data_IF_729060634559
#
_entry.id   IF_729060634559
#
_cell.length_a   1.000
_cell.length_b   1.000
_cell.length_c   1.000
_cell.angle_alpha   90.00
_cell.angle_beta   90.00
_cell.angle_gamma   90.00
#
_symmetry.space_group_name_H-M   'P 1'
#
loop_
_entity.id
_entity.type
_entity.pdbx_description
1 polymer ?
#
# COMPACT_ATOMS: atom_id res chain seq x y z
N UNK A 1 -41.40 4.99 0.91
CA UNK A 1 -40.07 5.93 -0.12
C UNK A 1 -39.35 6.95 1.30
N UNK A 2 -39.94 7.93 1.85
CA UNK A 2 -38.77 8.50 2.92
C UNK A 2 -37.61 7.30 3.25
N UNK A 3 -38.03 6.09 3.53
CA UNK A 3 -36.51 5.43 3.96
C UNK A 3 -35.60 5.04 2.94
N UNK A 4 -36.11 4.47 1.90
CA UNK A 4 -35.46 4.10 0.52
C UNK A 4 -34.46 5.34 0.29
N UNK A 5 -35.12 7.01 0.39
CA UNK A 5 -34.28 8.14 0.35
C UNK A 5 -33.00 8.08 0.92
N UNK A 6 -33.41 7.60 2.26
CA UNK A 6 -32.30 7.52 3.19
C UNK A 6 -31.67 7.33 3.37
N UNK A 7 -31.67 5.80 3.01
CA UNK A 7 -30.77 4.95 2.19
C UNK A 7 -29.95 5.32 0.82
N UNK A 8 -30.57 5.65 0.30
CA UNK A 8 -29.64 6.18 -1.25
C UNK A 8 -28.54 7.27 -0.91
N UNK A 9 -29.21 8.05 0.05
CA UNK A 9 -28.13 9.15 0.62
C UNK A 9 -27.06 8.86 1.36
N UNK A 10 -27.47 7.75 1.84
CA UNK A 10 -26.58 7.55 3.06
C UNK A 10 -25.33 6.88 2.20
N UNK A 11 -25.82 5.96 1.37
CA UNK A 11 -24.90 4.90 0.26
C UNK A 11 -23.74 6.06 -0.67
N UNK A 12 -24.78 7.25 -0.94
CA UNK A 12 -24.02 8.39 -1.84
C UNK A 12 -22.58 8.89 -0.78
N UNK A 13 -22.94 9.33 0.18
CA UNK A 13 -22.14 9.74 1.07
C UNK A 13 -20.86 9.08 1.37
N UNK A 14 -21.22 7.86 1.85
CA UNK A 14 -20.18 6.98 1.86
C UNK A 14 -19.52 7.14 0.76
N UNK A 15 -20.03 6.49 -0.54
CA UNK A 15 -19.11 6.43 -1.57
C UNK A 15 -18.50 7.82 -2.24
N UNK A 16 -18.68 8.86 -1.44
CA UNK A 16 -18.13 10.43 -1.61
C UNK A 16 -16.94 10.44 -0.61
N UNK A 17 -17.00 10.09 0.42
CA UNK A 17 -15.86 9.62 1.71
C UNK A 17 -14.86 9.10 1.03
N UNK A 18 -15.26 7.55 0.46
CA UNK A 18 -14.39 6.75 0.15
C UNK A 18 -13.55 7.28 -1.38
N UNK A 19 -13.93 8.01 -2.13
CA UNK A 19 -13.25 8.42 -3.45
C UNK A 19 -12.73 9.69 -3.34
N UNK A 20 -12.93 10.69 -1.60
CA UNK A 20 -11.91 11.62 -1.70
C UNK A 20 -10.57 11.12 -1.11
N UNK A 21 -10.81 10.12 -0.11
CA UNK A 21 -9.59 9.21 0.69
C UNK A 21 -9.26 8.47 -0.32
N UNK A 22 -9.31 8.18 -2.03
CA UNK A 22 -8.60 7.71 -2.71
C UNK A 22 -7.89 8.76 -3.89
N UNK A 23 -8.65 9.51 -3.45
CA UNK A 23 -7.69 10.64 -4.75
C UNK A 23 -6.75 11.33 -4.05
N UNK A 24 -6.97 11.31 -2.51
CA UNK A 24 -5.86 12.26 -1.62
C UNK A 24 -4.90 11.51 -1.51
N UNK A 25 -4.84 9.53 -1.15
CA UNK A 25 -3.90 8.84 -1.79
C UNK A 25 -3.12 8.71 -3.12
N UNK A 26 -3.54 8.86 -4.08
CA UNK A 26 -3.35 8.98 -4.96
C UNK A 26 -2.32 10.37 -5.54
N UNK A 27 -3.45 11.45 -4.47
CA UNK A 27 -2.41 12.48 -4.94
C UNK A 27 -0.85 12.60 -4.01
N UNK A 28 -1.17 11.62 -1.99
CA UNK A 28 0.34 11.76 -2.07
C UNK A 28 1.24 10.59 -2.42
N UNK A 29 0.47 9.26 -3.65
CA UNK A 29 1.28 8.71 -3.99
C UNK A 29 2.32 9.40 -5.45
N UNK A 30 1.74 9.93 -6.15
CA UNK A 30 2.00 10.90 -7.22
C UNK A 30 3.18 12.43 -6.78
N UNK A 31 2.92 12.82 -5.58
CA UNK A 31 3.97 13.31 -4.73
C UNK A 31 5.02 12.90 -4.27
N UNK A 32 5.20 11.33 -3.91
CA UNK A 32 6.21 10.80 -4.27
C UNK A 32 7.31 10.54 -5.36
N UNK A 33 7.11 10.60 -5.97
CA UNK A 33 7.44 10.52 -7.62
C UNK A 33 7.84 11.67 -8.64
N UNK A 34 7.36 13.18 -7.87
CA UNK A 34 7.73 14.23 -8.00
C UNK A 34 9.31 14.80 -7.62
N UNK A 35 10.04 14.70 -8.53
CA UNK A 35 11.22 15.37 -8.02
C UNK A 35 11.37 16.90 -7.59
N UNK A 36 11.88 17.34 -6.29
CA UNK A 36 12.06 18.79 -5.84
C UNK A 36 13.65 19.46 -6.24
N UNK A 37 13.59 20.82 -6.09
CA UNK A 37 14.96 21.05 -6.47
C UNK A 37 15.52 21.98 -4.93
N UNK A 38 16.17 21.30 -4.49
CA UNK A 38 16.69 21.51 -3.02
C UNK A 38 18.56 22.08 -3.43
N UNK A 39 18.84 22.91 -2.07
CA UNK A 39 19.70 23.73 -2.08
C UNK A 39 20.63 23.09 -0.75
N UNK A 40 21.94 22.66 -1.12
CA UNK A 40 22.78 22.02 -0.20
C UNK A 40 23.14 23.52 1.01
N UNK A 41 23.13 22.82 1.90
CA UNK A 41 23.30 24.00 3.10
C UNK A 41 25.12 24.38 3.39
N UNK A 42 25.77 23.32 3.18
CA UNK A 42 27.26 23.40 3.33
C UNK A 42 28.03 24.15 1.95
N UNK A 43 27.54 23.40 0.65
CA UNK A 43 28.34 23.95 -0.71
C UNK A 43 27.68 24.77 -1.33
N UNK A 44 26.37 25.06 -0.90
CA UNK A 44 25.43 26.40 -1.63
C UNK A 44 24.65 26.16 -3.02
N UNK A 45 25.08 24.61 -3.51
CA UNK A 45 25.08 23.75 -4.65
C UNK A 45 23.61 23.70 -5.03
N UNK A 46 22.57 23.51 -5.73
CA UNK A 46 21.18 23.35 -6.17
C UNK A 46 21.18 21.55 -6.74
N UNK A 47 20.59 20.84 -6.21
CA UNK A 47 20.43 19.15 -6.93
C UNK A 47 19.04 19.37 -6.82
N UNK A 48 18.82 17.97 -7.77
CA UNK A 48 17.26 17.41 -7.66
C UNK A 48 17.24 16.00 -7.13
N UNK A 49 16.15 16.32 -5.75
CA UNK A 49 16.42 14.40 -4.98
C UNK A 49 14.35 14.19 -5.14
N UNK A 50 14.16 13.37 -4.79
CA UNK A 50 12.67 13.30 -4.43
C UNK A 50 12.35 13.63 -3.95
N UNK A 51 10.84 14.06 -3.30
CA UNK A 51 9.96 15.05 -2.43
C UNK A 51 10.25 14.62 -1.42
N UNK A 52 10.06 13.12 -1.01
CA UNK A 52 10.06 12.63 0.56
C UNK A 52 11.33 13.08 1.09
N UNK A 53 12.77 13.08 0.23
CA UNK A 53 13.98 13.30 0.66
C UNK A 53 14.46 14.65 0.74
N UNK A 54 13.39 15.84 0.44
CA UNK A 54 13.81 16.94 0.21
C UNK A 54 14.43 17.72 1.40
N UNK A 55 14.08 16.54 2.71
CA UNK A 55 14.99 16.88 4.06
C UNK A 55 15.43 15.89 5.05
N UNK A 56 16.01 14.76 3.63
CA UNK A 56 17.03 13.74 4.38
C UNK A 56 17.46 13.04 3.46
N UNK A 57 18.57 13.82 2.48
CA UNK A 57 19.16 13.70 1.94
C UNK A 57 20.97 13.75 1.70
N UNK A 58 21.80 13.19 1.45
CA UNK A 58 23.19 13.44 1.20
C UNK A 58 23.83 14.15 0.13
N UNK A 59 24.47 15.24 -0.23
CA UNK A 59 25.15 16.11 -1.62
C UNK A 59 26.01 15.29 -1.83
N UNK A 60 26.00 14.96 -3.47
CA UNK A 60 26.55 14.33 -4.40
C UNK A 60 27.58 15.21 -4.13
N UNK A 61 28.30 16.64 -3.91
CA UNK A 61 29.07 16.85 -4.05
C UNK A 61 30.36 17.31 -3.33
N UNK A 62 29.94 17.68 -2.20
CA UNK A 62 30.90 17.65 -0.53
C UNK A 62 30.22 16.70 0.33
N UNK A 63 29.32 15.50 0.04
CA UNK A 63 29.17 14.40 0.77
C UNK A 63 28.41 14.67 2.32
N UNK A 64 27.94 16.43 2.49
CA UNK A 64 26.98 16.29 3.73
C UNK A 64 25.72 16.36 3.73
N UNK A 65 25.52 15.67 4.60
CA UNK A 65 23.76 15.56 4.93
C UNK A 65 22.90 16.42 5.40
N UNK A 66 21.93 17.00 4.46
CA UNK A 66 21.26 18.13 4.45
C UNK A 66 19.83 17.07 4.63
N UNK A 67 19.47 17.67 6.00
CA UNK A 67 18.13 17.01 6.76
C UNK A 67 18.20 17.25 8.26
N UNK A 68 17.45 18.45 8.84
CA UNK A 68 17.19 19.12 9.79
C UNK A 68 15.68 19.19 10.31
N UNK A 69 15.56 19.31 11.71
CA UNK A 69 14.73 19.46 12.53
C UNK A 69 14.08 21.41 12.39
N UNK A 70 13.10 21.64 12.54
CA UNK A 70 12.89 22.94 12.82
C UNK A 70 13.79 24.25 13.45
N UNK A 71 14.04 23.09 15.01
CA UNK A 71 14.68 23.93 15.48
C UNK A 71 16.60 23.91 15.40
N UNK A 72 16.65 23.59 13.63
CA UNK A 72 17.84 23.50 13.56
C UNK A 72 19.10 21.97 13.32
N UNK A 73 18.59 21.35 13.76
CA UNK A 73 19.69 20.21 14.81
C UNK A 73 19.45 19.03 13.48
N UNK A 74 20.19 17.78 13.62
CA UNK A 74 20.37 17.04 12.62
C UNK A 74 18.85 15.87 12.33
N UNK A 75 17.81 15.81 11.65
CA UNK A 75 16.59 15.03 11.98
C UNK A 75 16.83 13.39 11.90
N UNK A 76 18.31 13.18 11.88
CA UNK A 76 18.70 11.60 12.27
C UNK A 76 19.89 11.96 13.32
N UNK A 77 19.62 10.73 14.06
CA UNK A 77 20.65 10.49 15.34
C UNK A 77 21.78 10.73 14.67
N UNK A 78 22.84 11.82 14.78
CA UNK A 78 24.07 11.40 14.38
C UNK A 78 24.78 10.07 15.64
N UNK A 79 24.89 8.95 15.50
CA UNK A 79 25.48 7.92 16.60
C UNK A 79 26.50 8.71 16.66
N UNK A 80 26.61 9.70 17.40
CA UNK A 80 27.85 9.86 18.14
C UNK A 80 28.12 9.18 19.39
N UNK A 81 29.12 8.41 19.71
CA UNK A 81 28.83 7.50 20.92
C UNK A 81 29.03 8.31 22.38
N UNK A 82 27.98 9.19 22.35
CA UNK A 82 28.33 10.20 23.50
C UNK A 82 27.25 10.22 24.01
N UNK A 83 26.00 10.38 23.60
CA UNK A 83 24.34 10.90 24.46
C UNK A 83 24.66 10.40 25.65
N UNK A 84 24.72 9.39 26.31
CA UNK A 84 24.80 9.47 27.54
C UNK A 84 25.73 10.60 28.72
N UNK A 85 26.40 11.26 28.16
CA UNK A 85 26.62 12.46 28.64
C UNK A 85 26.26 13.99 29.39
N UNK A 86 25.00 14.06 29.09
CA UNK A 86 24.63 15.28 29.46
C UNK A 86 23.49 15.07 30.25
N UNK A 87 24.33 14.86 31.61
CA UNK A 87 23.85 15.50 32.86
C UNK A 87 25.31 16.03 33.64
N UNK A 88 25.20 17.46 33.50
CA UNK A 88 25.31 18.61 34.28
C UNK A 88 26.34 17.59 35.04
N UNK A 89 27.97 17.88 35.04
CA UNK A 89 28.63 16.92 36.66
C UNK A 89 27.85 17.89 37.68
N UNK A 90 27.57 16.93 38.40
CA UNK A 90 26.95 17.85 40.15
C UNK A 90 28.50 17.51 40.61
N UNK A 91 29.11 19.00 40.81
CA UNK A 91 30.23 19.00 41.43
C UNK A 91 30.10 18.63 42.97
N UNK A 92 30.91 17.57 43.46
CA UNK A 92 30.90 17.10 44.93
C UNK A 92 29.92 15.91 45.25
N UNK A 93 30.07 14.89 44.40
CA UNK A 93 29.67 13.63 45.56
C UNK A 93 30.49 13.33 46.09
N UNK A 94 30.14 12.72 47.42
CA UNK A 94 31.31 12.53 48.76
C UNK A 94 31.42 11.13 48.78
N UNK A 95 31.87 10.30 47.59
CA UNK A 95 32.34 8.96 47.25
C UNK A 95 33.15 8.90 46.15
N UNK A 96 34.49 8.18 46.81
CA UNK A 96 35.01 8.12 45.30
C UNK A 96 34.69 7.86 44.42
N UNK A 97 35.05 8.12 42.99
CA UNK A 97 34.26 7.40 41.92
C UNK A 97 34.72 5.22 41.82
N UNK A 98 34.21 4.53 42.06
CA UNK A 98 34.21 3.44 41.80
C UNK A 98 34.62 3.25 40.22
N UNK A 99 35.67 3.62 39.43
CA UNK A 99 35.86 3.65 38.22
C UNK A 99 37.32 2.79 37.92
N UNK A 100 37.84 2.46 39.01
CA UNK A 100 39.45 2.09 38.93
C UNK A 100 40.22 2.64 38.94
N UNK A 101 40.43 4.13 38.41
CA UNK A 101 41.60 4.98 38.98
C UNK A 101 42.02 5.29 40.08
N UNK A 102 42.98 6.06 40.37
CA UNK A 102 43.67 6.65 41.84
C UNK A 102 42.56 7.51 41.75
N UNK A 103 43.14 8.07 42.88
CA UNK A 103 42.46 9.57 43.21
C UNK A 103 43.40 11.01 42.49
N UNK A 104 44.43 10.54 42.53
CA UNK A 104 45.19 11.67 41.28
C UNK A 104 44.68 11.58 40.00
N UNK A 105 44.39 10.71 39.44
CA UNK A 105 44.20 10.40 38.02
C UNK A 105 42.58 11.03 37.64
N UNK A 106 41.49 10.70 38.93
CA UNK A 106 40.67 10.67 38.62
C UNK A 106 40.36 12.56 38.53
N UNK A 107 40.99 13.06 39.40
CA UNK A 107 40.95 15.07 39.76
C UNK A 107 41.52 14.71 38.31
N UNK A 108 42.76 14.38 37.48
CA UNK A 108 43.15 14.88 36.44
C UNK A 108 42.23 14.62 35.08
N UNK A 109 41.61 13.49 35.53
CA UNK A 109 40.75 13.62 34.19
C UNK A 109 39.78 14.44 34.24
N UNK A 110 38.71 14.87 35.54
CA UNK A 110 38.38 15.94 35.62
C UNK A 110 38.83 16.87 35.49
N UNK A 111 39.91 17.28 35.56
CA UNK A 111 40.73 18.83 34.78
C UNK A 111 40.70 18.96 33.48
N UNK A 112 41.12 17.39 33.22
CA UNK A 112 41.34 18.05 31.75
C UNK A 112 39.79 17.85 30.76
N UNK A 113 38.96 17.65 31.68
CA UNK A 113 37.22 17.37 30.74
C UNK A 113 37.13 19.17 31.17
N UNK A 114 36.85 19.70 32.21
CA UNK A 114 36.66 20.69 32.95
C UNK A 114 37.49 21.98 32.00
N UNK A 115 39.16 21.59 31.40
CA UNK A 115 39.68 22.95 30.29
C UNK A 115 39.02 22.64 28.89
N UNK A 116 38.39 21.30 28.84
CA UNK A 116 37.93 21.03 27.08
C UNK A 116 36.76 21.62 27.14
N UNK A 117 36.10 21.72 28.25
CA UNK A 117 34.82 22.82 28.44
C UNK A 117 34.59 23.66 28.31
N UNK A 118 35.67 24.75 28.50
CA UNK A 118 36.19 25.94 28.93
C UNK A 118 36.79 26.45 27.46
N UNK A 119 37.09 25.73 26.70
CA UNK A 119 38.07 26.34 25.65
C UNK A 119 37.48 26.95 24.70
N UNK A 120 37.77 28.05 24.53
CA UNK A 120 37.55 29.60 23.51
C UNK A 120 38.72 29.45 22.15
N UNK A 121 38.48 29.50 20.71
CA UNK A 121 39.13 29.33 19.82
C UNK A 121 39.87 30.72 19.71
N UNK A 122 40.77 31.11 19.36
CA UNK A 122 41.13 32.30 19.14
C UNK A 122 40.57 32.73 17.87
N UNK A 123 40.60 32.35 16.78
CA UNK A 123 40.02 32.23 15.61
C UNK A 123 38.98 31.34 15.19
N UNK A 124 38.04 31.21 14.87
CA UNK A 124 36.88 30.74 14.74
C UNK A 124 37.21 29.60 13.49
N UNK A 125 37.74 29.86 12.72
CA UNK A 125 37.92 29.80 11.13
C UNK A 125 39.20 28.58 11.08
N UNK A 126 40.08 28.75 12.59
CA UNK A 126 40.56 27.95 12.83
C UNK A 126 40.35 26.78 13.90
N UNK A 127 39.03 26.44 14.53
CA UNK A 127 38.91 25.64 15.44
C UNK A 127 39.04 24.37 15.88
N UNK A 128 38.88 23.44 14.85
CA UNK A 128 39.41 22.16 14.80
C UNK A 128 41.06 21.85 14.68
N UNK A 129 41.81 22.70 14.14
CA UNK A 129 43.35 22.56 14.62
C UNK A 129 43.99 22.92 16.39
N UNK A 130 42.90 24.34 16.27
CA UNK A 130 43.46 24.42 18.16
C UNK A 130 42.68 23.89 18.70
N UNK A 131 41.44 23.27 18.58
CA UNK A 131 41.24 22.56 19.76
C UNK A 131 42.35 20.89 20.09
N UNK A 132 42.30 20.46 18.66
CA UNK A 132 42.90 19.27 18.77
C UNK A 132 44.73 19.60 19.29
N UNK A 133 44.78 20.83 18.82
CA UNK A 133 46.19 21.15 19.36
C UNK A 133 46.29 21.33 21.03
N UNK A 134 45.19 22.01 21.67
CA UNK A 134 44.81 22.47 22.90
C UNK A 134 44.32 20.54 23.10
N UNK A 135 43.91 20.15 22.99
CA UNK A 135 43.48 18.35 23.72
C UNK A 135 44.53 17.66 23.51
N UNK A 136 45.95 17.95 22.82
CA UNK A 136 47.30 16.65 22.38
C UNK A 136 47.54 17.55 24.00
N UNK A 137 47.75 18.79 24.30
CA UNK A 137 48.27 19.54 25.30
C UNK A 137 47.79 18.99 26.66
N UNK A 138 46.85 19.21 26.59
CA UNK A 138 45.76 18.50 27.56
C UNK A 138 46.16 17.22 28.28
N UNK A 139 46.07 15.96 27.30
CA UNK A 139 46.39 14.86 27.21
C UNK A 139 48.32 14.81 27.74
N UNK A 140 48.66 16.10 27.59
CA UNK A 140 50.35 15.29 28.52
C UNK A 140 50.34 15.94 29.61
N UNK A 141 49.63 17.16 30.02
CA UNK A 141 49.57 17.73 31.16
C UNK A 141 48.89 17.11 32.40
N UNK A 142 47.80 16.05 31.87
CA UNK A 142 46.73 15.57 32.34
C UNK A 142 47.05 13.92 32.24
N UNK A 143 48.22 13.62 31.95
CA UNK A 143 48.40 12.28 32.08
C UNK A 143 48.12 10.97 32.84
N UNK A 144 47.49 9.86 32.27
CA UNK A 144 47.31 9.19 33.39
C UNK A 144 48.69 8.30 34.12
N UNK A 145 48.81 7.71 34.58
CA UNK A 145 49.79 6.73 35.76
C UNK A 145 49.71 5.40 34.99
N UNK A 146 50.83 4.72 34.74
CA UNK A 146 50.91 3.49 34.20
C UNK A 146 49.50 2.24 34.41
N UNK A 147 49.45 1.90 35.27
CA UNK A 147 48.58 1.33 36.20
C UNK A 147 46.88 1.69 35.62
N UNK A 148 46.45 3.13 35.56
CA UNK A 148 45.36 3.72 35.42
C UNK A 148 44.99 3.49 34.13
N UNK A 149 46.19 3.61 32.73
CA UNK A 149 46.05 3.77 31.58
C UNK A 149 45.39 2.33 31.12
N UNK A 150 45.97 1.12 31.70
CA UNK A 150 46.20 -0.48 31.72
C UNK A 150 44.01 -0.80 32.15
N UNK A 151 43.91 0.32 33.25
CA UNK A 151 42.31 -0.03 33.54
C UNK A 151 41.47 0.39 32.46
N UNK A 152 42.11 1.62 31.60
CA UNK A 152 41.11 2.51 30.77
C UNK A 152 41.37 1.15 29.31
N UNK A 153 42.28 0.87 29.38
CA UNK A 153 42.28 -0.16 27.64
C UNK A 153 41.42 -0.91 28.07
N UNK A 154 41.44 -1.95 29.35
CA UNK A 154 40.16 -2.88 29.67
C UNK A 154 39.42 -2.69 29.24
N UNK A 155 38.93 -1.51 29.99
CA UNK A 155 37.11 -0.93 29.62
C UNK A 155 36.85 -0.17 28.71
N UNK A 156 37.84 0.36 28.02
CA UNK A 156 37.35 0.22 26.23
C UNK A 156 37.54 -1.14 25.66
N UNK A 157 38.04 -2.22 25.62
CA UNK A 157 38.19 -3.39 25.02
C UNK A 157 36.77 -3.92 25.10
N UNK A 158 36.09 -3.87 26.18
CA UNK A 158 35.25 -5.16 26.77
C UNK A 158 33.94 -4.35 26.50
N UNK A 159 33.81 -2.99 26.10
CA UNK A 159 32.76 -2.02 25.84
C UNK A 159 32.73 -1.76 24.29
N UNK A 160 34.06 -2.29 23.74
CA UNK A 160 34.20 -2.23 22.44
C UNK A 160 33.41 -3.84 21.83
N UNK A 161 33.86 -4.83 22.58
CA UNK A 161 32.85 -6.23 22.05
C UNK A 161 31.62 -6.31 22.34
N UNK A 162 30.76 -5.75 23.63
CA UNK A 162 29.89 -5.87 23.95
C UNK A 162 29.34 -4.48 23.17
N UNK A 163 29.59 -3.85 22.27
CA UNK A 163 28.47 -3.40 21.48
C UNK A 163 28.91 -3.87 19.86
N UNK A 164 29.85 -4.74 19.33
CA UNK A 164 29.45 -5.73 18.57
C UNK A 164 28.70 -6.68 18.51
N UNK A 165 28.60 -7.42 19.95
CA UNK A 165 27.62 -8.44 20.45
C UNK A 165 26.07 -8.12 20.14
N UNK A 166 25.53 -7.11 20.28
CA UNK A 166 24.78 -6.03 20.56
C UNK A 166 24.00 -5.99 19.03
N UNK A 167 24.82 -5.53 18.61
CA UNK A 167 24.59 -5.26 16.56
C UNK A 167 24.44 -6.70 15.86
N UNK A 168 25.02 -7.60 16.43
CA UNK A 168 25.44 -8.64 15.79
C UNK A 168 23.91 -9.91 16.08
N UNK A 169 23.57 -9.31 17.43
CA UNK A 169 22.08 -9.96 17.73
C UNK A 169 20.87 -9.37 17.32
N UNK A 170 20.63 -7.84 17.03
CA UNK A 170 19.65 -6.98 16.69
C UNK A 170 19.69 -7.71 15.39
N UNK A 171 20.98 -8.21 14.51
CA UNK A 171 21.02 -8.56 13.18
C UNK A 171 19.91 -9.74 12.87
N UNK A 172 20.33 -10.79 14.49
CA UNK A 172 19.23 -12.07 14.02
C UNK A 172 18.22 -12.24 14.49
N UNK A 173 17.56 -11.37 15.50
CA UNK A 173 16.16 -11.25 15.21
C UNK A 173 15.11 -10.59 14.92
N UNK A 174 15.36 -9.97 13.40
CA UNK A 174 14.23 -9.33 12.84
C UNK A 174 13.55 -10.07 12.12
N UNK A 175 13.78 -11.60 11.36
CA UNK A 175 13.65 -12.53 11.12
C UNK A 175 12.14 -12.92 11.18
N UNK A 176 12.39 -13.21 12.55
CA UNK A 176 11.64 -14.25 13.49
C UNK A 176 10.36 -13.39 13.64
N UNK A 177 10.07 -11.97 14.14
CA UNK A 177 9.35 -11.18 13.82
C UNK A 177 8.40 -10.68 12.37
N UNK A 178 9.58 -10.66 11.33
CA UNK A 178 8.67 -10.24 10.16
C UNK A 178 7.62 -11.13 9.49
N UNK A 179 8.36 -12.74 9.64
CA UNK A 179 7.87 -14.10 9.06
C UNK A 179 6.64 -14.03 9.74
N UNK A 180 6.13 -13.74 11.01
CA UNK A 180 4.79 -13.73 11.45
C UNK A 180 3.84 -12.60 11.01
N UNK A 181 4.78 -11.38 10.66
CA UNK A 181 3.38 -9.78 10.28
C UNK A 181 3.69 -10.77 8.29
N UNK A 182 4.33 -10.86 7.96
CA UNK A 182 4.55 -11.28 6.53
C UNK A 182 3.34 -12.53 6.52
N UNK A 183 2.71 -13.53 7.09
CA UNK A 183 2.20 -14.53 7.30
C UNK A 183 0.61 -14.33 7.51
N UNK A 184 0.44 -13.43 8.19
CA UNK A 184 -0.59 -12.60 8.86
C UNK A 184 -1.05 -11.82 7.88
N UNK A 185 -0.02 -10.82 6.65
CA UNK A 185 -0.18 -10.12 5.81
C UNK A 185 -1.12 -10.97 4.76
N UNK A 186 -0.46 -12.02 4.38
CA UNK A 186 -1.11 -12.59 3.85
C UNK A 186 -2.41 -13.29 3.52
N UNK A 187 -2.49 -14.01 4.34
CA UNK A 187 -3.58 -14.42 4.64
C UNK A 187 -4.56 -13.61 4.82
N UNK A 188 -4.49 -11.84 5.05
CA UNK A 188 -5.24 -10.87 4.94
C UNK A 188 -5.90 -10.64 3.31
N UNK A 189 -4.39 -10.99 2.60
CA UNK A 189 -4.81 -10.35 0.89
C UNK A 189 -5.37 -11.83 0.06
N UNK A 190 -5.07 -12.71 0.84
CA UNK A 190 -5.75 -14.07 0.17
C UNK A 190 -7.44 -13.87 0.28
N UNK A 191 -7.87 -13.19 1.47
CA UNK A 191 -9.48 -12.58 1.78
C UNK A 191 -9.74 -11.77 0.91
N UNK A 192 -9.00 -10.37 1.36
CA UNK A 192 -9.23 -9.37 -0.10
C UNK A 192 -9.73 -9.56 -1.10
N UNK A 193 -8.60 -10.40 -1.74
CA UNK A 193 -8.34 -10.76 -3.36
C UNK A 193 -9.47 -11.58 -3.79
N UNK A 194 -9.92 -13.05 -2.83
CA UNK A 194 -10.57 -13.87 -3.27
C UNK A 194 -12.30 -13.33 -2.63
N UNK A 195 -12.73 -12.63 -2.08
CA UNK A 195 -14.12 -11.53 -1.19
C UNK A 195 -14.47 -10.54 -2.90
N UNK A 196 -12.97 -9.80 -3.24
CA UNK A 196 -13.01 -8.79 -4.30
C UNK A 196 -13.45 -9.56 -5.06
N UNK A 197 -12.90 -10.64 -6.22
CA UNK A 197 -13.13 -11.25 -7.19
C UNK A 197 -15.05 -12.35 -6.86
N UNK A 198 -14.82 -12.31 -6.01
CA UNK A 198 -16.39 -13.07 -5.97
C UNK A 198 -17.58 -12.23 -6.02
N UNK A 199 -17.58 -11.08 -5.76
CA UNK A 199 -18.26 -9.88 -5.61
C UNK A 199 -18.37 -9.35 -7.24
N UNK A 200 -17.26 -9.14 -7.34
CA UNK A 200 -16.92 -8.68 -9.36
C UNK A 200 -17.76 -9.33 -9.70
N UNK A 201 -17.81 -11.12 -9.35
CA UNK A 201 -18.24 -12.01 -10.62
C UNK A 201 -20.28 -11.53 -10.54
N UNK A 202 -20.68 -11.43 -9.20
CA UNK A 202 -21.77 -11.71 -8.95
C UNK A 202 -22.03 -10.54 -9.71
N UNK A 203 -21.56 -9.02 -9.58
CA UNK A 203 -22.09 -7.79 -10.18
C UNK A 203 -22.01 -7.55 -11.82
N UNK A 204 -21.11 -8.86 -12.16
CA UNK A 204 -20.98 -9.03 -13.44
C UNK A 204 -21.87 -9.87 -14.13
N UNK A 205 -22.37 -10.42 -13.14
CA UNK A 205 -23.94 -11.46 -13.87
C UNK A 205 -25.13 -10.14 -14.01
N UNK A 206 -25.00 -9.21 -12.64
CA UNK A 206 -26.37 -8.51 -12.36
C UNK A 206 -25.87 -7.60 -13.56
N UNK A 207 -24.95 -6.93 -13.83
CA UNK A 207 -25.18 -5.82 -15.21
C UNK A 207 -25.56 -6.45 -16.58
N UNK A 208 -24.73 -7.32 -16.55
CA UNK A 208 -24.78 -8.33 -17.80
C UNK A 208 -26.47 -8.25 -18.25
N UNK A 209 -27.50 -8.98 -16.80
CA UNK A 209 -28.94 -9.03 -16.87
C UNK A 209 -29.65 -7.63 -17.46
N UNK A 210 -29.11 -6.58 -16.72
CA UNK A 210 -29.66 -5.07 -16.90
C UNK A 210 -29.18 -4.75 -18.31
N UNK A 211 -27.96 -5.25 -18.91
CA UNK A 211 -27.98 -5.10 -20.33
C UNK A 211 -28.76 -5.59 -21.29
N UNK A 212 -28.70 -6.67 -21.28
CA UNK A 212 -29.75 -8.16 -22.10
C UNK A 212 -31.13 -7.24 -22.09
N UNK A 213 -31.44 -6.75 -20.43
CA UNK A 213 -33.07 -6.69 -20.52
C UNK A 213 -33.51 -4.95 -21.35
N UNK A 214 -32.09 -3.84 -20.90
CA UNK A 214 -32.65 -2.72 -21.62
C UNK A 214 -32.50 -2.90 -23.42
N UNK A 215 -31.44 -3.62 -24.11
CA UNK A 215 -31.15 -4.32 -25.46
C UNK A 215 -32.38 -4.80 -25.78
N UNK A 216 -33.70 -5.93 -25.05
CA UNK A 216 -34.68 -6.27 -25.35
C UNK A 216 -35.77 -5.08 -25.90
N UNK A 217 -35.61 -4.14 -24.91
CA UNK A 217 -36.67 -2.74 -25.09
C UNK A 217 -36.56 -1.85 -26.54
N UNK A 218 -35.69 -2.19 -27.63
CA UNK A 218 -35.64 -1.48 -28.36
C UNK A 218 -35.47 -3.02 -29.74
N UNK A 219 -36.69 -2.30 -30.15
CA UNK A 219 -37.87 -2.97 -31.49
C UNK A 219 -36.63 -3.85 -32.46
N UNK A 220 -35.27 -3.13 -33.23
CA UNK A 220 -34.76 -3.05 -34.05
C UNK A 220 -33.40 -4.14 -33.56
N UNK A 221 -33.17 -3.86 -32.21
CA UNK A 221 -31.90 -4.43 -31.71
C UNK A 221 -32.82 -6.15 -30.95
N UNK A 222 -33.93 -5.92 -30.86
CA UNK A 222 -34.65 -6.95 -30.26
C UNK A 222 -35.01 -8.08 -31.41
N UNK A 223 -35.20 -7.76 -32.82
CA UNK A 223 -34.97 -8.33 -33.82
C UNK A 223 -33.80 -9.15 -34.18
N UNK A 224 -32.50 -8.30 -33.88
CA UNK A 224 -31.37 -8.70 -34.39
C UNK A 224 -30.60 -9.91 -33.08
N UNK A 225 -31.28 -9.77 -31.64
CA UNK A 225 -31.21 -11.09 -31.00
C UNK A 225 -31.94 -11.98 -30.83
N UNK A 226 -33.18 -12.34 -31.53
CA UNK A 226 -34.17 -13.16 -31.40
C UNK A 226 -33.43 -14.14 -32.78
N UNK A 227 -33.44 -13.20 -33.99
CA UNK A 227 -32.41 -13.81 -35.08
C UNK A 227 -31.14 -15.02 -34.72
N UNK A 228 -30.27 -14.12 -33.81
CA UNK A 228 -29.19 -14.70 -33.32
C UNK A 228 -29.06 -15.83 -32.42
N UNK A 229 -30.53 -15.76 -31.72
CA UNK A 229 -31.36 -16.89 -31.22
C UNK A 229 -31.18 -18.00 -31.60
N UNK A 230 -31.97 -17.84 -32.44
CA UNK A 230 -32.24 -19.28 -33.86
C UNK A 230 -31.81 -19.48 -34.29
N UNK A 231 -30.49 -18.45 -34.71
CA UNK A 231 -29.20 -19.45 -35.65
C UNK A 231 -28.46 -20.09 -34.87
N UNK A 232 -28.06 -19.68 -33.52
CA UNK A 232 -27.30 -20.58 -32.37
C UNK A 232 -28.21 -21.77 -31.82
N UNK A 233 -29.39 -21.53 -31.81
CA UNK A 233 -30.35 -22.65 -31.68
C UNK A 233 -30.25 -23.86 -32.38
N UNK A 234 -30.82 -23.47 -33.35
CA UNK A 234 -30.41 -24.11 -35.18
C UNK A 234 -29.03 -24.88 -35.27
N UNK A 235 -27.80 -24.19 -34.71
CA UNK A 235 -26.52 -25.11 -34.76
C UNK A 235 -25.72 -25.77 -33.96
N UNK A 236 -26.97 -25.49 -32.69
CA UNK A 236 -26.71 -26.53 -31.62
C UNK A 236 -27.48 -27.94 -31.84
N UNK A 237 -28.60 -27.87 -32.55
CA UNK A 237 -29.54 -28.53 -32.60
C UNK A 237 -29.02 -29.71 -34.14
N UNK A 238 -28.43 -29.37 -34.54
CA UNK A 238 -27.23 -29.72 -35.64
C UNK A 238 -26.40 -30.58 -34.74
N UNK A 239 -25.37 -29.88 -34.04
CA UNK A 239 -23.87 -30.17 -33.30
C UNK A 239 -24.81 -31.41 -32.76
N UNK A 240 -25.77 -31.39 -31.62
CA UNK A 240 -26.71 -32.85 -31.08
C UNK A 240 -27.27 -33.48 -32.00
N UNK A 241 -27.72 -33.38 -33.08
CA UNK A 241 -28.22 -34.79 -34.29
C UNK A 241 -26.68 -34.94 -34.45
N UNK A 242 -25.75 -34.55 -34.98
CA UNK A 242 -24.32 -34.94 -35.67
C UNK A 242 -23.84 -35.97 -34.55
N UNK A 243 -23.55 -35.12 -33.11
CA UNK A 243 -23.43 -36.22 -31.98
C UNK A 243 -23.86 -37.21 -31.65
N UNK A 244 -25.40 -37.06 -31.58
CA UNK A 244 -26.39 -38.46 -31.54
C UNK A 244 -25.94 -39.59 -32.73
N UNK A 245 -26.04 -39.09 -33.84
CA UNK A 245 -25.54 -40.07 -35.33
C UNK A 245 -24.32 -40.76 -35.26
N UNK A 246 -23.18 -39.92 -34.22
CA UNK A 246 -21.46 -40.55 -34.42
C UNK A 246 -22.11 -41.29 -33.02
N UNK A 247 -22.85 -41.02 -32.09
CA UNK A 247 -22.62 -42.06 -31.35
C UNK A 247 -23.23 -43.33 -30.83
N UNK A 248 -24.35 -43.18 -32.15
CA UNK A 248 -25.28 -44.46 -32.12
C UNK A 248 -24.32 -45.17 -33.60
N UNK A 249 -23.79 -44.66 -34.24
CA UNK A 249 -22.82 -45.70 -34.80
C UNK A 249 -21.86 -45.82 -34.47
N UNK A 250 -20.88 -45.53 -33.63
CA UNK A 250 -19.85 -45.86 -33.36
C UNK A 250 -20.74 -46.91 -31.92
N UNK A 251 -21.73 -47.10 -31.17
CA UNK A 251 -22.31 -47.65 -30.13
C UNK A 251 -23.99 -48.25 -30.62
N UNK A 252 -23.42 -48.90 -31.52
CA UNK A 252 -25.36 -49.36 -31.71
C UNK A 252 -26.25 -50.15 -30.46
N UNK A 253 -25.36 -50.40 -29.48
CA UNK A 253 -25.94 -50.50 -28.13
C UNK A 253 -27.33 -49.66 -27.24
N UNK A 254 -26.68 -48.51 -28.03
CA UNK A 254 -27.45 -47.43 -26.96
C UNK A 254 -28.40 -46.67 -27.93
N UNK A 255 -28.88 -47.41 -28.99
CA UNK A 255 -30.39 -47.36 -29.90
C UNK A 255 -31.44 -47.52 -28.61
N UNK A 256 -31.22 -48.72 -27.90
CA UNK A 256 -32.49 -49.14 -26.70
C UNK A 256 -32.66 -48.29 -25.41
N UNK A 257 -31.79 -46.93 -25.36
CA UNK A 257 -31.86 -45.92 -24.31
C UNK A 257 -32.45 -44.88 -25.14
N UNK A 258 -32.95 -44.49 -24.60
CA UNK A 258 -34.16 -43.07 -24.55
C UNK A 258 -33.05 -41.91 -24.79
N UNK A 259 -32.52 -42.09 -25.79
CA UNK A 259 -31.60 -40.64 -25.85
C UNK A 259 -32.32 -39.35 -26.14
N UNK A 260 -34.02 -39.33 -26.47
CA UNK A 260 -34.67 -38.18 -26.69
C UNK A 260 -35.05 -37.29 -25.66
N UNK A 261 -34.97 -37.56 -24.27
CA UNK A 261 -34.63 -37.07 -23.39
C UNK A 261 -33.53 -36.00 -23.02
N UNK A 262 -32.60 -36.15 -24.28
CA UNK A 262 -31.39 -35.41 -24.17
C UNK A 262 -32.06 -34.02 -25.07
N UNK A 263 -32.73 -33.79 -25.98
CA UNK A 263 -33.26 -32.87 -27.18
C UNK A 263 -34.44 -31.95 -26.40
N UNK A 264 -35.25 -33.18 -25.64
CA UNK A 264 -36.57 -32.77 -24.31
C UNK A 264 -35.84 -31.62 -23.51
N UNK A 265 -34.61 -31.76 -23.28
CA UNK A 265 -34.33 -30.59 -21.73
C UNK A 265 -33.94 -29.69 -22.42
N UNK A 266 -33.51 -29.16 -24.31
CA UNK A 266 -32.95 -28.32 -24.55
C UNK A 266 -34.26 -27.56 -24.91
N UNK A 267 -35.44 -27.85 -25.35
CA UNK A 267 -36.50 -27.17 -25.70
C UNK A 267 -37.35 -26.27 -24.56
N UNK A 268 -36.76 -26.35 -23.37
CA UNK A 268 -37.65 -25.68 -22.21
C UNK A 268 -36.67 -25.21 -21.63
N UNK A 269 -35.43 -24.69 -21.94
CA UNK A 269 -34.55 -23.40 -21.76
C UNK A 269 -34.57 -22.13 -21.54
N UNK A 270 -35.01 -22.15 -23.22
CA UNK A 270 -35.97 -20.81 -23.37
C UNK A 270 -37.21 -20.13 -22.35
N UNK A 271 -37.97 -20.64 -21.94
CA UNK A 271 -39.20 -20.47 -20.90
C UNK A 271 -38.49 -20.30 -19.52
N UNK A 272 -37.22 -20.55 -19.07
CA UNK A 272 -36.57 -19.96 -17.91
C UNK A 272 -36.13 -18.52 -17.56
N UNK A 273 -36.36 -17.98 -18.74
CA UNK A 273 -35.64 -16.85 -18.78
C UNK A 273 -36.61 -15.53 -19.41
N UNK A 274 -38.20 -15.63 -18.89
CA UNK A 274 -38.97 -14.27 -19.09
C UNK A 274 -38.96 -13.83 -17.62
N UNK A 275 -38.60 -12.80 -17.21
CA UNK A 275 -38.34 -12.04 -15.89
C UNK A 275 -39.10 -10.49 -16.54
N UNK A 276 -40.33 -10.38 -16.60
CA UNK A 276 -40.58 -9.06 -16.51
C UNK A 276 -41.68 -8.98 -15.44
N UNK A 277 -40.33 -8.42 -14.23
CA UNK A 277 -40.85 -7.89 -13.05
C UNK A 277 -40.34 -7.06 -12.56
N UNK A 278 -41.21 -5.42 -12.69
CA UNK A 278 -40.19 -3.80 -12.03
C UNK A 278 -40.41 -3.80 -10.65
N UNK A 279 -40.42 -5.01 -10.20
CA UNK A 279 -39.88 -4.85 -9.16
C UNK A 279 -38.66 -5.35 -8.50
N UNK A 280 -37.88 -6.02 -9.29
CA UNK A 280 -36.80 -7.24 -9.48
C UNK A 280 -36.01 -6.01 -9.87
N UNK A 281 -36.30 -5.11 -11.04
CA UNK A 281 -35.39 -4.18 -11.29
C UNK A 281 -35.07 -2.69 -10.48
N UNK A 282 -35.85 -2.71 -9.34
CA UNK A 282 -35.31 -2.07 -8.23
C UNK A 282 -34.44 -2.41 -7.16
N UNK A 283 -34.56 -4.08 -6.94
CA UNK A 283 -33.99 -4.61 -6.25
C UNK A 283 -32.18 -5.27 -6.72
N UNK A 284 -32.30 -5.17 -7.88
CA UNK A 284 -31.11 -5.28 -9.11
C UNK A 284 -30.52 -4.36 -9.33
N UNK A 285 -30.72 -2.83 -9.27
CA UNK A 285 -30.12 -1.65 -9.25
C UNK A 285 -29.82 -1.29 -7.72
N UNK A 286 -30.25 -1.62 -6.69
CA UNK A 286 -30.05 -1.33 -5.27
C UNK A 286 -29.01 -2.74 -4.86
N UNK A 287 -28.82 -3.60 -5.31
CA UNK A 287 -28.03 -4.84 -4.79
C UNK A 287 -26.38 -4.29 -5.81
N UNK A 288 -26.91 -3.81 -7.15
CA UNK A 288 -25.27 -3.54 -7.79
C UNK A 288 -24.63 -2.58 -7.27
N UNK A 289 -25.48 -1.42 -7.12
CA UNK A 289 -24.78 -0.13 -5.93
C UNK A 289 -24.26 -0.49 -4.52
N UNK A 290 -24.94 -1.36 -4.12
CA UNK A 290 -24.60 -1.85 -2.65
C UNK A 290 -23.00 -2.80 -2.68
N UNK A 291 -23.00 -3.64 -3.79
CA UNK A 291 -22.01 -4.60 -4.23
C UNK A 291 -20.93 -3.62 -4.53
N UNK A 292 -21.55 -2.82 -5.86
CA UNK A 292 -20.01 -1.53 -5.90
C UNK A 292 -19.31 -1.05 -4.97
N UNK A 293 -20.28 -0.24 -3.98
CA UNK A 293 -19.92 0.43 -3.11
C UNK A 293 -19.12 -0.24 -2.06
N UNK A 294 -19.51 -1.55 -1.49
CA UNK A 294 -18.81 -2.78 -1.21
C UNK A 294 -17.44 -2.79 -2.06
N UNK A 295 -17.28 -3.39 -2.86
CA UNK A 295 -16.03 -4.07 -3.43
C UNK A 295 -14.92 -2.34 -3.92
N UNK A 296 -15.32 -1.11 -3.87
CA UNK A 296 -14.71 -0.14 -3.74
C UNK A 296 -13.76 0.25 -1.76
N UNK A 297 -14.98 -0.36 -1.15
CA UNK A 297 -14.31 -0.15 0.62
C UNK A 297 -13.54 -1.25 0.63
N UNK A 298 -13.73 -2.65 0.21
CA UNK A 298 -12.71 -3.50 0.51
C UNK A 298 -11.37 -3.17 0.09
N UNK A 299 -11.15 -2.54 -1.17
CA UNK A 299 -9.87 -2.55 -2.08
C UNK A 299 -9.46 -1.14 -1.38
N UNK A 300 -10.04 -0.16 -0.90
CA UNK A 300 -9.26 0.75 0.11
C UNK A 300 -8.72 0.81 0.90
N UNK A 301 -9.54 -0.46 1.70
CA UNK A 301 -8.78 -1.17 2.82
C UNK A 301 -7.57 -1.99 2.74
N UNK A 302 -7.54 -2.84 1.78
CA UNK A 302 -6.54 -3.44 1.31
C UNK A 302 -5.66 -2.54 0.96
N UNK A 303 -5.85 -0.93 0.37
CA UNK A 303 -4.59 -0.35 0.13
C UNK A 303 -4.39 0.38 1.15
N UNK A 304 -4.74 1.06 2.10
CA UNK A 304 -4.65 1.64 3.55
C UNK A 304 -3.67 0.94 4.03
N UNK A 305 -4.10 -0.86 4.54
CA UNK A 305 -3.19 -1.46 4.57
C UNK A 305 -1.79 -2.03 4.16
N UNK A 306 -1.86 -1.34 2.93
CA UNK A 306 -0.43 -1.62 1.81
C UNK A 306 -0.68 -3.34 1.72
N UNK A 307 -1.72 -3.87 1.59
CA UNK A 307 -1.81 -5.18 1.42
C UNK A 307 -1.52 -5.52 -0.20
N UNK A 308 -2.60 -5.15 -0.69
CA UNK A 308 -2.21 -4.87 -1.88
C UNK A 308 -1.34 -4.75 -2.94
N UNK A 309 -0.79 -5.40 -3.46
CA UNK A 309 0.30 -5.64 -4.48
C UNK A 309 0.33 -4.93 -6.03
N UNK A 310 -0.62 -4.75 -6.28
CA UNK A 310 -1.31 -4.71 -7.71
C UNK A 310 -0.32 -3.59 -8.55
N UNK A 311 0.17 -3.84 -9.50
CA UNK A 311 1.02 -2.55 -9.83
C UNK A 311 -0.21 -1.39 -10.73
N UNK A 312 -0.77 -1.75 -10.81
CA UNK A 312 -1.90 -0.93 -11.28
C UNK A 312 -3.37 -0.65 -9.95
N UNK A 313 -3.20 -1.38 -8.54
CA UNK A 313 -4.27 -0.93 -7.55
C UNK A 313 -4.93 0.62 -7.63
N UNK A 314 -4.55 1.26 -8.38
CA UNK A 314 -5.33 3.09 -7.99
C UNK A 314 -6.05 2.72 -9.31
N UNK A 315 -5.59 2.51 -10.26
CA UNK A 315 -6.45 2.43 -11.86
C UNK A 315 -7.54 1.39 -11.53
N UNK A 316 -7.53 0.41 -10.60
CA UNK A 316 -8.88 -0.20 -10.10
C UNK A 316 -9.96 0.12 -9.57
N UNK A 317 -9.14 1.17 -8.46
CA UNK A 317 -9.97 1.87 -7.34
C UNK A 317 -10.97 3.23 -8.46
N UNK A 318 -9.76 3.38 -9.03
CA UNK A 318 -10.34 4.63 -10.29
C UNK A 318 -11.73 4.12 -10.97
N UNK A 319 -11.46 2.50 -11.39
CA UNK A 319 -12.69 2.39 -12.60
C UNK A 319 -13.71 1.81 -11.64
N UNK A 320 -13.85 0.94 -10.20
CA UNK A 320 -14.35 0.91 -9.42
C UNK A 320 -15.41 1.78 -9.21
N UNK A 321 -14.85 3.35 -9.21
CA UNK A 321 -15.43 4.34 -8.60
C UNK A 321 -16.03 4.98 -9.52
N UNK A 322 -15.64 4.72 -10.98
CA UNK A 322 -16.68 5.50 -12.10
C UNK A 322 -18.01 4.59 -12.17
N UNK A 323 -17.67 3.07 -11.80
CA UNK A 323 -18.72 2.32 -12.24
C UNK A 323 -20.09 2.65 -11.35
N UNK A 324 -19.45 2.84 -10.11
CA UNK A 324 -21.02 3.34 -8.68
C UNK A 324 -21.12 4.67 -9.16
N UNK A 325 -19.90 5.51 -9.31
CA UNK A 325 -20.68 6.48 -10.04
C UNK A 325 -21.83 6.62 -11.21
N UNK A 326 -21.65 5.72 -11.86
CA UNK A 326 -22.69 5.94 -13.23
C UNK A 326 -23.48 4.88 -12.30
N UNK A 327 -23.58 4.06 -11.24
CA UNK A 327 -24.71 3.40 -11.05
C UNK A 327 -25.65 4.22 -10.20
N UNK A 328 -25.52 5.28 -9.66
CA UNK A 328 -25.71 6.14 -8.94
C UNK A 328 -26.48 7.57 -9.61
N UNK A 329 -25.76 7.55 -10.81
CA UNK A 329 -26.26 8.75 -11.82
C UNK A 329 -27.16 8.68 -12.65
N UNK A 330 -27.95 7.18 -12.45
CA UNK A 330 -28.79 6.63 -13.49
C UNK A 330 -30.07 7.07 -13.31
N UNK A 331 -30.80 7.72 -11.60
CA UNK A 331 -31.63 8.60 -11.74
C UNK A 331 -31.73 9.80 -12.04
N UNK A 332 -30.77 10.73 -11.53
CA UNK A 332 -30.34 12.13 -11.81
C UNK A 332 -29.92 12.85 -13.28
N UNK A 333 -29.11 11.97 -14.39
CA UNK A 333 -28.58 12.00 -16.01
C UNK A 333 -30.00 11.83 -16.45
N UNK A 334 -30.53 12.40 -17.29
CA UNK A 334 -31.49 12.59 -18.59
C UNK A 334 -30.40 11.30 -19.71
N UNK A 335 -29.41 10.19 -19.15
CA UNK A 335 -29.34 9.65 -20.35
C UNK A 335 -29.88 8.24 -20.82
N UNK A 336 -29.76 7.98 -22.01
CA UNK A 336 -30.18 6.70 -22.59
C UNK A 336 -30.21 5.77 -21.98
N UNK A 337 -30.87 4.90 -21.06
CA UNK A 337 -30.49 3.29 -20.25
C UNK A 337 -30.10 2.23 -20.73
N UNK A 338 -29.82 2.53 -22.21
CA UNK A 338 -28.96 1.33 -23.11
C UNK A 338 -27.09 2.15 -23.14
N UNK A 339 -27.08 2.87 -23.05
CA UNK A 339 -25.24 4.26 -22.85
C UNK A 339 -25.53 3.87 -21.65
N UNK A 340 -25.99 3.95 -20.46
CA UNK A 340 -25.20 3.74 -19.62
C UNK A 340 -25.32 2.36 -18.82
N UNK A 341 -26.01 1.27 -19.12
CA UNK A 341 -25.65 -0.16 -19.11
C UNK A 341 -24.07 -0.57 -19.89
N UNK A 342 -24.07 0.22 -21.56
CA UNK A 342 -23.11 -0.47 -21.86
C UNK A 342 -21.98 0.47 -21.21
N UNK A 343 -21.72 1.53 -20.71
CA UNK A 343 -20.78 2.18 -19.77
C UNK A 343 -20.69 0.76 -18.82
N UNK A 344 -21.50 0.81 -17.78
CA UNK A 344 -21.21 -0.63 -17.18
C UNK A 344 -20.46 -1.22 -17.35
N UNK A 345 -21.04 -2.46 -18.54
CA UNK A 345 -20.15 -3.53 -18.97
C UNK A 345 -19.06 -3.52 -19.72
N UNK A 346 -18.26 -2.16 -19.88
CA UNK A 346 -17.41 -1.57 -20.76
C UNK A 346 -16.53 -1.11 -19.60
N UNK A 347 -16.88 -0.70 -18.66
CA UNK A 347 -15.86 -0.67 -17.17
C UNK A 347 -15.42 -1.73 -16.68
N UNK A 348 -16.32 -2.91 -16.49
CA UNK A 348 -15.53 -4.09 -16.16
C UNK A 348 -15.34 -5.01 -17.00
N UNK A 349 -14.99 -4.91 -18.66
CA UNK A 349 -14.16 -5.60 -19.93
C UNK A 349 -13.21 -5.20 -18.96
N UNK A 350 -12.77 -3.27 -19.08
CA UNK A 350 -11.37 -2.73 -18.67
C UNK A 350 -10.74 -3.77 -17.72
N UNK A 351 -11.32 -3.67 -16.68
CA UNK A 351 -10.87 -4.08 -15.41
C UNK A 351 -10.58 -5.63 -15.76
N UNK A 352 -11.02 -6.69 -16.34
CA UNK A 352 -10.31 -7.56 -16.67
C UNK A 352 -9.15 -7.76 -17.52
N UNK A 353 -9.00 -6.42 -18.65
CA UNK A 353 -7.85 -6.46 -19.78
C UNK A 353 -6.58 -6.08 -18.70
N UNK A 354 -7.10 -5.42 -17.54
CA UNK A 354 -5.99 -4.45 -16.88
C UNK A 354 -5.55 -5.84 -15.66
N UNK A 355 -5.83 -6.47 -15.32
CA UNK A 355 -5.55 -7.90 -15.01
C UNK A 355 -4.36 -8.64 -15.47
N UNK A 356 -4.63 -8.61 -16.66
CA UNK A 356 -3.91 -9.65 -17.49
C UNK A 356 -2.34 -9.15 -18.06
N UNK A 357 -2.42 -7.64 -17.80
CA UNK A 357 -1.25 -6.43 -17.96
C UNK A 357 -0.21 -6.45 -16.96
#
# INVERSE_FOLDING_TARGET
MKYIYKMESVIVTITAVLCTILLLKLINKLRLLVSWRVNCWFCNNNFWVKYPDRNSWTCPKCEQYNGFTKDGDYNKQLTTANDQIMKTPKVFQKSPPKNGLCKMCNINQQLKVTQLANFVPMNENKYDEEIEGYRLQLEKAYKLCSPCKKVVQIKLHKEKETLLGSKLLEKRTPEKKNHKKDKQTQILKSFINSTSMLIAFILFILVSFEFYKNITKYENLHSTITNIKEILTGLLERICSIVKMKTLQTFPILETYDIDNITHLHSNLPNMFNFEHKQFDSINTMIQKALGGFVCLIQIVGNVWNVNSLKYTVAFDLLWSVFVIMSIADKTVAVDPLIISCFKVGTFTLLYFIVDL
#
